data_IF_334678436133
#
_entry.id   IF_334678436133
#
_cell.length_a   1.000
_cell.length_b   1.000
_cell.length_c   1.000
_cell.angle_alpha   90.00
_cell.angle_beta   90.00
_cell.angle_gamma   90.00
#
_symmetry.space_group_name_H-M   'P 1'
#
loop_
_entity.id
_entity.type
_entity.pdbx_description
1 polymer ?
#
# COMPACT_ATOMS: atom_id res chain seq x y z
N UNK A 1 7.15 17.40 21.33
CA UNK A 1 5.79 18.18 20.88
C UNK A 1 5.95 18.38 18.99
N UNK A 2 7.41 18.16 18.54
CA UNK A 2 7.45 18.16 17.17
C UNK A 2 6.74 16.76 16.18
N UNK A 3 6.81 15.60 16.60
CA UNK A 3 6.58 14.43 15.87
C UNK A 3 5.13 14.20 16.12
N UNK A 4 4.20 14.77 17.65
CA UNK A 4 2.79 14.58 17.86
C UNK A 4 2.36 15.55 16.89
N UNK A 5 2.59 16.52 16.69
CA UNK A 5 2.78 17.93 15.93
C UNK A 5 2.51 17.21 14.19
N UNK A 6 3.34 16.57 13.43
CA UNK A 6 3.93 15.87 12.41
C UNK A 6 2.73 14.32 11.95
N UNK A 7 2.51 13.97 13.41
CA UNK A 7 1.45 12.77 13.47
C UNK A 7 0.07 13.22 13.05
N UNK A 8 0.04 15.06 13.58
CA UNK A 8 -1.27 15.58 13.81
C UNK A 8 -1.59 16.23 12.09
N UNK A 9 -0.56 16.67 11.63
CA UNK A 9 -0.93 17.44 10.65
C UNK A 9 -0.37 16.07 9.45
N UNK A 10 -0.16 14.90 9.26
CA UNK A 10 -0.54 13.81 8.42
C UNK A 10 -1.97 13.42 8.50
N UNK A 11 -3.18 14.03 9.16
CA UNK A 11 -3.94 14.12 9.27
C UNK A 11 -5.16 15.40 9.01
N UNK A 12 -5.07 16.00 9.08
CA UNK A 12 -5.83 17.28 8.47
C UNK A 12 -5.97 17.48 6.94
N UNK A 13 -5.09 16.79 6.39
CA UNK A 13 -5.22 16.53 4.66
C UNK A 13 -6.26 15.46 4.21
N UNK A 14 -7.25 15.38 4.26
CA UNK A 14 -8.24 14.17 3.79
C UNK A 14 -7.73 13.33 3.00
N UNK A 15 -6.93 12.64 4.14
CA UNK A 15 -6.05 11.27 3.68
C UNK A 15 -6.83 10.85 2.10
N UNK A 16 -5.75 10.87 0.81
CA UNK A 16 -6.10 9.60 0.11
C UNK A 16 -7.03 8.83 0.31
N UNK A 17 -7.60 7.89 -0.18
CA UNK A 17 -7.78 6.76 0.23
C UNK A 17 -6.59 5.66 0.29
N UNK A 18 -6.79 4.86 1.46
CA UNK A 18 -5.63 4.60 2.45
C UNK A 18 -5.15 4.09 1.24
N UNK A 19 -3.74 4.18 0.79
CA UNK A 19 -3.14 3.28 -0.43
C UNK A 19 -3.97 1.41 -0.13
N UNK A 20 -4.30 0.67 -1.52
CA UNK A 20 -4.45 -0.62 -1.20
C UNK A 20 -2.92 -1.33 -0.55
N UNK A 21 -3.68 -2.05 0.54
CA UNK A 21 -2.60 -2.86 1.08
C UNK A 21 -2.08 -4.15 -0.18
N UNK A 22 -0.74 -4.10 -0.12
CA UNK A 22 0.03 -4.97 -1.16
C UNK A 22 -0.43 -6.21 -0.94
N UNK A 23 -0.54 -6.72 0.55
CA UNK A 23 -1.13 -7.89 0.89
C UNK A 23 -2.16 -8.96 0.38
N UNK A 24 -3.14 -7.68 0.07
CA UNK A 24 -4.36 -8.44 -0.23
C UNK A 24 -4.45 -9.51 -1.78
N UNK A 25 -5.23 -10.06 -1.62
CA UNK A 25 -4.95 -11.25 -2.62
C UNK A 25 -6.02 -10.91 -3.30
N UNK A 26 -4.97 -11.12 -4.80
CA UNK A 26 -5.97 -10.40 -5.81
C UNK A 26 -5.85 -9.07 -6.25
N UNK A 27 -5.22 -8.37 -5.18
CA UNK A 27 -4.63 -7.21 -6.15
C UNK A 27 -3.06 -7.06 -7.65
N UNK A 28 -3.54 -6.27 -8.19
CA UNK A 28 -2.52 -6.80 -9.14
C UNK A 28 -1.81 -5.26 -9.11
N UNK A 29 -0.54 -5.09 -8.98
CA UNK A 29 0.19 -3.56 -9.41
C UNK A 29 0.76 -3.51 -10.62
N UNK A 30 0.17 -2.99 -11.29
CA UNK A 30 0.92 -2.49 -12.95
C UNK A 30 1.98 -1.42 -12.74
N UNK A 31 2.95 -1.63 -13.13
CA UNK A 31 4.10 -0.88 -13.29
C UNK A 31 3.74 0.21 -14.68
N UNK A 32 3.79 1.54 -14.69
CA UNK A 32 4.05 1.87 -15.88
C UNK A 32 5.08 3.05 -15.76
N UNK A 33 5.40 2.99 -17.65
CA UNK A 33 6.70 4.26 -17.47
C UNK A 33 6.19 5.36 -17.11
N UNK A 34 7.17 6.40 -16.52
CA UNK A 34 7.25 7.32 -15.49
C UNK A 34 6.13 8.92 -16.62
N UNK A 35 6.38 8.57 -17.95
CA UNK A 35 6.32 9.62 -19.04
C UNK A 35 4.50 9.30 -19.27
N UNK A 36 4.15 8.31 -19.29
CA UNK A 36 2.53 7.88 -19.46
C UNK A 36 2.03 7.57 -18.38
N UNK A 37 2.70 7.38 -16.98
CA UNK A 37 2.07 7.62 -15.62
C UNK A 37 1.61 8.70 -15.56
N UNK A 38 2.05 9.50 -16.03
CA UNK A 38 2.19 11.74 -15.57
C UNK A 38 1.27 11.84 -16.37
N UNK A 39 1.55 11.38 -17.77
CA UNK A 39 0.26 11.53 -18.42
C UNK A 39 -1.27 11.06 -18.57
N UNK A 40 -1.40 10.27 -18.39
CA UNK A 40 -2.49 9.43 -18.08
C UNK A 40 -3.08 8.95 -16.85
N UNK A 41 -2.77 10.12 -15.47
CA UNK A 41 -2.89 9.59 -14.32
C UNK A 41 -4.45 9.88 -13.57
N UNK A 42 -4.79 11.37 -14.41
CA UNK A 42 -6.28 11.22 -14.20
C UNK A 42 -7.27 10.05 -14.57
N UNK A 43 -6.85 9.04 -15.45
CA UNK A 43 -7.09 7.85 -16.22
C UNK A 43 -7.22 6.65 -15.42
N UNK A 44 -5.56 6.57 -14.98
CA UNK A 44 -5.51 5.21 -13.86
C UNK A 44 -6.04 5.86 -12.82
N UNK A 45 -6.37 6.47 -11.94
CA UNK A 45 -6.78 6.78 -10.73
C UNK A 45 -8.11 6.41 -11.18
N UNK A 46 -9.09 7.17 -12.37
CA UNK A 46 -10.14 6.45 -12.31
C UNK A 46 -10.66 4.76 -12.66
N UNK A 47 -9.54 4.58 -13.37
CA UNK A 47 -9.57 2.99 -13.41
C UNK A 47 -9.15 2.24 -11.97
N UNK A 48 -8.54 2.68 -11.36
CA UNK A 48 -8.35 2.06 -9.86
C UNK A 48 -10.00 2.16 -9.16
N UNK A 49 -10.16 3.51 -9.29
CA UNK A 49 -11.80 3.56 -8.34
C UNK A 49 -12.91 2.64 -9.22
N UNK A 50 -12.74 2.43 -10.69
CA UNK A 50 -13.80 1.53 -11.11
C UNK A 50 -13.77 0.04 -10.91
N UNK A 51 -12.09 -0.47 -10.45
CA UNK A 51 -12.09 -2.17 -10.54
C UNK A 51 -11.84 -2.52 -8.85
N UNK A 52 -12.92 -2.65 -8.53
CA UNK A 52 -13.12 -2.97 -6.92
C UNK A 52 -13.83 -4.60 -6.97
N UNK A 53 -13.27 -4.72 -5.69
CA UNK A 53 -14.03 -5.65 -5.00
C UNK A 53 -15.26 -5.20 -4.47
N UNK A 54 -16.25 -6.36 -4.16
CA UNK A 54 -17.71 -6.15 -3.62
C UNK A 54 -17.41 -5.04 -2.66
N UNK A 55 -16.58 -5.24 -1.66
CA UNK A 55 -16.39 -4.16 -0.38
C UNK A 55 -15.68 -2.75 -0.65
N UNK A 56 -15.38 -2.66 -2.02
CA UNK A 56 -14.86 -1.49 -2.14
C UNK A 56 -13.29 -1.58 -2.41
N UNK A 57 -12.59 -2.61 -1.93
CA UNK A 57 -11.30 -2.67 -2.05
C UNK A 57 -10.56 -2.53 -3.38
N UNK A 58 -9.88 -1.42 -3.68
CA UNK A 58 -8.93 -1.70 -5.00
C UNK A 58 -8.78 -2.64 -5.40
N UNK A 59 -8.68 -3.44 -6.77
CA UNK A 59 -8.03 -5.12 -7.43
C UNK A 59 -7.08 -4.84 -8.22
N UNK A 60 -6.78 -3.48 -8.48
CA UNK A 60 -5.85 -2.94 -9.41
C UNK A 60 -5.11 -1.33 -8.34
N UNK A 61 -3.73 -1.16 -9.05
CA UNK A 61 -3.36 -0.33 -8.31
C UNK A 61 -1.93 0.25 -9.59
N UNK A 62 -1.61 1.54 -10.11
CA UNK A 62 -0.83 1.54 -10.80
C UNK A 62 0.17 2.61 -10.31
N UNK A 63 1.94 2.11 -10.27
CA UNK A 63 2.72 3.05 -9.73
C UNK A 63 3.82 3.62 -11.26
N UNK A 64 3.91 4.32 -11.11
CA UNK A 64 4.89 5.14 -11.69
C UNK A 64 6.37 4.32 -11.44
N UNK A 65 6.96 4.09 -12.89
CA UNK A 65 8.23 3.20 -12.78
C UNK A 65 8.95 4.18 -13.50
N UNK A 66 10.53 4.25 -13.83
CA UNK A 66 11.11 5.41 -14.51
C UNK A 66 11.90 4.71 -15.88
N UNK A 67 12.17 2.71 -15.18
CA UNK A 67 12.31 1.87 -16.69
C UNK A 67 11.08 2.09 -16.91
N UNK A 68 11.60 1.66 -19.06
CA UNK A 68 10.13 1.59 -20.05
C UNK A 68 11.04 0.16 -20.56
N UNK A 69 10.89 -0.93 -20.05
CA UNK A 69 11.11 -1.89 -20.56
C UNK A 69 11.09 -1.86 -22.12
N UNK A 70 12.17 -2.43 -22.80
CA UNK A 70 11.69 -2.52 -24.60
C UNK A 70 11.80 -3.97 -24.83
N UNK A 71 10.78 -4.31 -24.37
CA UNK A 71 10.08 -6.12 -25.21
C UNK A 71 9.70 -5.66 -26.44
N UNK A 72 9.78 -6.71 -27.15
CA UNK A 72 9.56 -6.70 -28.66
C UNK A 72 8.34 -7.92 -28.70
N UNK A 73 7.72 -8.72 -27.86
CA UNK A 73 6.39 -9.78 -28.23
C UNK A 73 5.91 -9.41 -26.21
N UNK A 74 4.68 -9.74 -26.52
CA UNK A 74 3.82 -9.68 -25.75
C UNK A 74 4.18 -10.93 -24.67
N UNK A 75 4.82 -12.26 -25.21
CA UNK A 75 5.63 -13.43 -24.28
C UNK A 75 6.86 -13.14 -23.83
N UNK A 76 7.54 -12.01 -24.45
CA UNK A 76 7.88 -11.47 -23.15
C UNK A 76 8.15 -10.67 -22.12
N UNK A 77 6.75 -9.81 -22.17
CA UNK A 77 6.15 -9.44 -21.11
C UNK A 77 5.34 -10.33 -19.88
N UNK A 78 5.08 -11.60 -20.49
CA UNK A 78 4.44 -13.02 -19.73
C UNK A 78 5.62 -13.52 -19.00
N UNK A 79 7.06 -13.67 -19.46
CA UNK A 79 8.04 -14.39 -19.13
C UNK A 79 8.72 -13.69 -17.67
N UNK A 80 8.76 -11.98 -18.12
CA UNK A 80 9.04 -11.18 -17.05
C UNK A 80 8.37 -11.36 -15.83
N UNK A 81 7.08 -11.30 -16.07
CA UNK A 81 5.82 -11.34 -15.01
C UNK A 81 6.10 -12.61 -14.55
N UNK A 82 6.19 -13.97 -14.95
CA UNK A 82 6.18 -14.80 -13.75
C UNK A 82 7.95 -14.80 -13.24
N UNK A 83 8.19 -14.52 -13.81
CA UNK A 83 10.00 -14.97 -12.75
C UNK A 83 9.87 -13.37 -11.74
N UNK A 84 9.26 -12.27 -11.91
CA UNK A 84 9.42 -11.23 -11.23
C UNK A 84 8.23 -10.97 -10.34
N UNK A 85 6.87 -11.46 -10.71
CA UNK A 85 5.56 -11.14 -10.36
C UNK A 85 5.05 -10.09 -10.55
N UNK A 86 6.03 -9.19 -11.30
CA UNK A 86 5.73 -7.92 -11.34
C UNK A 86 5.00 -7.39 -12.32
N UNK A 87 3.60 -6.61 -12.59
CA UNK A 87 2.51 -6.56 -13.33
C UNK A 87 3.21 -4.73 -14.09
N UNK A 88 2.89 -5.21 -15.65
CA UNK A 88 3.07 -4.07 -16.12
C UNK A 88 2.11 -3.50 -17.17
N UNK A 89 2.09 -2.34 -17.16
CA UNK A 89 1.15 -0.95 -18.14
C UNK A 89 2.03 -1.19 -19.91
N UNK A 90 2.42 -1.74 -20.85
CA UNK A 90 2.55 -1.29 -21.46
C UNK A 90 2.40 -0.27 -22.98
N UNK A 91 2.70 0.46 -23.50
CA UNK A 91 2.32 1.41 -24.54
C UNK A 91 3.15 1.04 -25.75
N UNK A 92 2.44 0.21 -27.00
CA UNK A 92 3.05 0.40 -28.39
C UNK A 92 2.57 1.63 -28.96
N UNK A 93 3.73 2.45 -29.38
CA UNK A 93 3.82 3.61 -29.98
C UNK A 93 4.09 3.25 -31.43
N UNK A 94 4.90 1.97 -32.12
CA UNK A 94 5.60 1.79 -33.54
C UNK A 94 4.84 0.63 -33.54
N UNK A 95 5.02 0.69 -35.19
CA UNK A 95 4.63 -1.01 -35.79
C UNK A 95 5.57 -1.57 -35.36
N UNK A 96 6.74 -2.05 -35.54
CA UNK A 96 7.77 -3.54 -34.88
C UNK A 96 7.78 -3.05 -33.11
N UNK A 97 7.00 -2.46 -32.46
CA UNK A 97 6.94 -3.15 -30.82
C UNK A 97 5.62 -3.87 -30.84
N UNK A 98 5.82 -4.99 -30.18
CA UNK A 98 4.48 -5.83 -29.61
C UNK A 98 4.13 -6.53 -30.76
N UNK A 99 5.45 -7.29 -31.84
CA UNK A 99 4.79 -7.53 -33.30
C UNK A 99 3.75 -8.63 -32.71
N UNK A 100 3.23 -9.30 -32.31
CA UNK A 100 1.87 -10.00 -31.85
C UNK A 100 1.07 -9.62 -31.60
N UNK A 101 0.97 -8.00 -31.55
CA UNK A 101 -0.28 -7.48 -31.23
C UNK A 101 -0.83 -6.54 -32.68
N UNK A 102 -1.79 -6.98 -33.48
CA UNK A 102 -2.25 -6.67 -34.82
C UNK A 102 -2.58 -5.13 -34.15
N UNK A 103 -2.41 -4.29 -35.89
CA UNK A 103 -2.54 -3.38 -35.73
C UNK A 103 -3.67 -2.29 -35.47
N UNK A 104 -5.28 -3.41 -35.70
CA UNK A 104 -6.55 -3.46 -35.66
C UNK A 104 -6.93 -3.64 -33.82
N UNK A 105 -6.18 -3.87 -33.42
CA UNK A 105 -5.98 -4.25 -31.63
C UNK A 105 -6.25 -2.99 -30.73
N UNK A 106 -7.05 -2.68 -30.11
CA UNK A 106 -6.74 -1.13 -29.49
C UNK A 106 -5.77 -1.90 -27.98
N UNK A 107 -6.22 -2.98 -27.33
CA UNK A 107 -5.22 -3.41 -26.37
C UNK A 107 -5.59 -4.89 -26.19
N UNK A 108 -4.38 -5.31 -25.53
CA UNK A 108 -4.36 -6.77 -25.36
C UNK A 108 -3.66 -7.31 -23.83
N UNK A 109 -4.50 -8.26 -23.31
CA UNK A 109 -3.86 -8.72 -22.25
C UNK A 109 -3.49 -10.06 -22.19
N UNK A 110 -3.09 -10.68 -21.25
CA UNK A 110 -3.20 -12.14 -20.88
C UNK A 110 -4.15 -12.82 -20.55
N UNK A 111 -4.65 -13.95 -20.56
CA UNK A 111 -5.92 -13.96 -20.04
C UNK A 111 -5.88 -14.89 -18.69
N UNK A 112 -5.68 -14.45 -17.60
CA UNK A 112 -5.54 -15.17 -16.05
C UNK A 112 -6.53 -15.73 -15.37
N UNK A 113 -6.84 -15.80 -14.21
CA UNK A 113 -8.07 -16.14 -12.99
C UNK A 113 -8.09 -15.54 -12.23
N UNK A 114 -9.30 -15.31 -11.46
CA UNK A 114 -9.29 -14.59 -10.26
C UNK A 114 -8.48 -14.66 -9.17
N UNK A 115 -7.99 -16.19 -9.23
CA UNK A 115 -6.92 -17.30 -8.26
C UNK A 115 -5.86 -16.48 -8.43
N UNK A 116 -4.93 -16.41 -9.95
CA UNK A 116 -3.72 -16.31 -10.50
C UNK A 116 -3.91 -15.31 -11.71
N UNK A 117 -4.17 -13.98 -11.26
CA UNK A 117 -4.39 -12.94 -12.15
C UNK A 117 -3.27 -12.61 -13.00
N UNK A 118 -2.98 -12.46 -14.07
CA UNK A 118 -1.73 -11.96 -15.21
C UNK A 118 -1.55 -10.78 -15.22
N UNK A 119 -0.22 -10.18 -15.03
CA UNK A 119 -0.26 -8.95 -15.26
C UNK A 119 0.10 -7.64 -15.93
N UNK A 120 0.57 -8.55 -17.51
CA UNK A 120 0.42 -8.17 -18.70
C UNK A 120 -0.52 -7.17 -19.71
N UNK A 121 -0.75 -6.04 -19.62
CA UNK A 121 -1.00 -5.14 -20.77
C UNK A 121 -0.37 -4.83 -22.44
N UNK A 122 -0.72 -4.85 -22.89
CA UNK A 122 -0.24 -3.69 -24.26
C UNK A 122 -1.44 -2.90 -24.56
N UNK A 123 -1.05 -1.45 -24.32
CA UNK A 123 -2.25 -0.61 -25.13
C UNK A 123 -1.38 0.12 -26.18
N UNK A 124 -2.12 -0.25 -27.43
CA UNK A 124 -1.73 -0.29 -28.66
C UNK A 124 -2.10 1.59 -29.52
N UNK A 125 -1.38 1.71 -29.02
CA UNK A 125 -1.27 3.52 -29.78
C UNK A 125 -0.96 3.63 -31.32
N UNK A 126 -0.78 2.75 -31.78
CA UNK A 126 -0.63 2.67 -33.65
C UNK A 126 -1.83 2.40 -33.82
N UNK A 127 -3.11 1.96 -33.26
CA UNK A 127 -4.39 2.37 -33.12
C UNK A 127 -4.68 3.58 -33.95
N UNK A 128 -5.76 4.03 -34.70
CA UNK A 128 -6.29 5.32 -35.14
C UNK A 128 -7.31 5.52 -34.23
N UNK A 129 -7.07 5.26 -33.02
CA UNK A 129 -8.00 5.69 -32.21
C UNK A 129 -7.77 6.68 -31.37
N UNK A 130 -8.93 7.62 -30.83
CA UNK A 130 -8.20 9.23 -30.22
C UNK A 130 -8.58 8.58 -28.60
N UNK A 131 -6.84 8.30 -28.31
CA UNK A 131 -6.95 8.29 -27.24
C UNK A 131 -7.06 8.87 -25.84
N UNK A 132 -8.17 9.79 -25.70
CA UNK A 132 -8.73 10.67 -25.10
C UNK A 132 -9.29 9.68 -23.59
N UNK A 133 -9.85 10.63 -22.65
CA UNK A 133 -9.85 10.02 -21.40
C UNK A 133 -10.86 8.89 -21.65
N UNK A 134 -12.07 8.87 -22.08
CA UNK A 134 -12.69 7.52 -22.63
C UNK A 134 -12.54 6.71 -23.06
N UNK A 135 -12.13 6.44 -23.52
CA UNK A 135 -11.76 5.51 -24.83
C UNK A 135 -10.22 4.51 -24.47
N UNK A 136 -9.88 5.43 -23.42
CA UNK A 136 -7.92 4.76 -23.19
C UNK A 136 -8.91 4.18 -21.81
N UNK A 137 -9.36 4.49 -20.77
CA UNK A 137 -10.56 3.91 -19.64
C UNK A 137 -10.83 2.47 -19.95
N UNK A 138 -11.80 2.68 -21.08
CA UNK A 138 -12.63 1.67 -21.57
C UNK A 138 -11.97 0.44 -22.10
N UNK A 139 -10.87 0.70 -22.63
CA UNK A 139 -9.71 -0.34 -23.46
C UNK A 139 -9.09 -0.60 -21.78
N UNK A 140 -8.89 0.13 -21.32
CA UNK A 140 -8.14 -0.29 -20.12
C UNK A 140 -8.70 -0.86 -18.99
N UNK A 141 -10.04 -0.81 -19.04
CA UNK A 141 -10.87 -1.49 -17.50
C UNK A 141 -10.88 -2.87 -18.87
N UNK A 142 -11.07 -3.38 -19.72
CA UNK A 142 -11.36 -4.45 -20.78
C UNK A 142 -10.34 -5.01 -20.14
N UNK A 143 -8.60 -4.83 -20.69
CA UNK A 143 -7.72 -5.87 -20.43
C UNK A 143 -7.33 -6.00 -18.78
N UNK A 144 -7.68 -5.07 -17.94
CA UNK A 144 -7.89 -5.94 -16.83
C UNK A 144 -8.31 -6.51 -16.60
N UNK A 145 -9.75 -6.75 -16.91
CA UNK A 145 -10.74 -7.78 -16.72
C UNK A 145 -10.47 -9.30 -17.32
N UNK A 146 -9.84 -8.92 -18.37
CA UNK A 146 -8.98 -10.44 -19.04
C UNK A 146 -7.90 -10.53 -18.10
N UNK A 147 -6.78 -9.97 -17.45
CA UNK A 147 -6.21 -10.24 -16.77
C UNK A 147 -7.44 -10.75 -15.35
N UNK A 148 -7.91 -10.61 -14.84
CA UNK A 148 -8.61 -11.19 -13.69
C UNK A 148 -8.99 -12.70 -13.84
N UNK A 149 -9.54 -13.21 -15.66
CA UNK A 149 -9.79 -14.48 -16.69
C UNK A 149 -11.27 -13.90 -16.82
N UNK A 150 -11.88 -12.78 -17.04
CA UNK A 150 -13.27 -12.92 -17.21
C UNK A 150 -12.99 -12.93 -19.19
N UNK A 151 -13.51 -13.64 -19.76
CA UNK A 151 -13.85 -13.71 -21.38
C UNK A 151 -14.89 -12.42 -21.83
N UNK A 152 -14.43 -12.64 -23.06
CA UNK A 152 -15.68 -11.53 -23.93
C UNK A 152 -17.20 -12.35 -23.50
N UNK A 153 -18.22 -10.97 -23.35
CA UNK A 153 -19.56 -11.26 -23.43
C UNK A 153 -20.02 -11.17 -24.81
N UNK A 154 -21.42 -11.51 -25.02
CA UNK A 154 -21.80 -11.40 -26.59
C UNK A 154 -23.24 -10.99 -26.89
N UNK A 155 -23.38 -10.41 -27.86
CA UNK A 155 -24.77 -10.44 -28.02
C UNK A 155 -24.91 -8.80 -27.84
N UNK A 156 -26.25 -8.64 -26.88
CA UNK A 156 -26.89 -7.37 -26.50
C UNK A 156 -26.17 -7.16 -24.94
N UNK A 157 -25.29 -7.66 -24.81
CA UNK A 157 -25.21 -7.32 -23.27
C UNK A 157 -24.19 -6.12 -22.63
N UNK A 158 -24.46 -5.24 -22.19
CA UNK A 158 -24.69 -4.10 -21.78
C UNK A 158 -23.01 -4.28 -21.10
N UNK A 159 -21.76 -4.77 -21.01
CA UNK A 159 -20.76 -4.92 -20.60
C UNK A 159 -19.85 -4.36 -21.43
N UNK A 160 -18.34 -4.03 -20.48
CA UNK A 160 -17.24 -3.45 -20.47
C UNK A 160 -16.50 -4.77 -21.37
N UNK A 161 -16.89 -5.88 -21.13
CA UNK A 161 -16.26 -7.04 -22.26
C UNK A 161 -17.09 -7.60 -23.26
N UNK A 162 -17.83 -6.97 -24.02
CA UNK A 162 -18.11 -6.88 -24.91
C UNK A 162 -17.41 -6.77 -25.87
N UNK A 163 -17.27 -7.57 -27.07
CA UNK A 163 -15.97 -7.69 -27.84
C UNK A 163 -15.95 -6.67 -28.64
N UNK A 164 -17.18 -6.05 -29.40
CA UNK A 164 -17.21 -4.79 -30.33
C UNK A 164 -17.55 -3.54 -30.06
N UNK A 165 -17.04 -3.24 -28.36
CA UNK A 165 -16.98 -1.73 -28.08
C UNK A 165 -18.46 -1.16 -28.65
N UNK A 166 -19.24 -1.56 -28.75
CA UNK A 166 -20.05 -1.28 -29.38
C UNK A 166 -21.19 -0.29 -27.99
N UNK A 167 -20.71 -0.56 -27.02
CA UNK A 167 -21.36 0.42 -25.44
C UNK A 167 -20.07 1.19 -25.41
N UNK A 168 -20.52 2.50 -25.42
CA UNK A 168 -19.54 3.22 -25.19
C UNK A 168 -19.34 3.67 -23.99
N UNK A 169 -18.66 2.50 -23.06
CA UNK A 169 -19.10 2.45 -21.55
C UNK A 169 -18.18 3.16 -20.69
N UNK A 170 -18.75 4.27 -19.88
CA UNK A 170 -17.87 5.39 -18.78
C UNK A 170 -17.07 4.86 -17.77
N UNK A 171 -17.03 3.35 -17.84
CA UNK A 171 -16.39 2.75 -16.81
C UNK A 171 -16.59 0.72 -16.71
N UNK A 172 -16.70 0.28 -15.72
CA UNK A 172 -17.40 -1.08 -15.39
C UNK A 172 -18.83 -0.38 -15.57
N UNK A 173 -19.62 -1.84 -16.05
CA UNK A 173 -21.24 -1.85 -15.78
C UNK A 173 -21.58 -2.42 -14.74
N UNK A 174 -22.99 -2.44 -14.63
CA UNK A 174 -23.69 -3.44 -14.04
C UNK A 174 -23.54 -4.54 -13.92
N UNK A 175 -23.40 -5.36 -14.77
CA UNK A 175 -22.64 -6.63 -15.43
C UNK A 175 -21.41 -6.91 -14.67
N UNK A 176 -20.60 -5.88 -15.35
CA UNK A 176 -19.08 -6.15 -14.88
C UNK A 176 -18.94 -6.24 -13.43
N UNK A 177 -19.78 -5.27 -12.81
CA UNK A 177 -19.36 -5.30 -11.14
C UNK A 177 -20.17 -6.52 -10.66
N UNK A 178 -21.23 -6.77 -11.04
CA UNK A 178 -21.89 -7.94 -10.40
C UNK A 178 -20.35 -9.03 -10.59
N UNK A 179 -20.09 -9.73 -11.86
CA UNK A 179 -19.08 -10.77 -12.33
C UNK A 179 -17.87 -10.37 -11.62
N UNK A 180 -17.13 -8.92 -11.01
CA UNK A 180 -16.38 -9.04 -10.27
C UNK A 180 -16.31 -9.41 -8.53
N UNK A 181 -17.70 -8.86 -8.17
CA UNK A 181 -18.18 -9.29 -7.15
C UNK A 181 -18.74 -10.68 -7.14
N UNK A 182 -18.93 -11.60 -7.82
CA UNK A 182 -18.67 -13.28 -8.05
C UNK A 182 -17.83 -13.54 -7.63
N UNK A 183 -16.58 -12.91 -8.87
CA UNK A 183 -15.25 -13.89 -8.89
C UNK A 183 -14.20 -13.40 -7.67
N UNK A 184 -14.65 -12.43 -6.86
CA UNK A 184 -14.06 -12.00 -6.01
C UNK A 184 -14.77 -11.50 -4.96
N UNK A 185 -15.24 -12.29 -4.49
CA UNK A 185 -16.90 -12.26 -3.31
C UNK A 185 -16.15 -11.54 -2.06
N UNK A 186 -15.16 -11.68 -1.58
CA UNK A 186 -14.87 -11.12 -0.68
C UNK A 186 -15.71 -10.88 0.16
N UNK A 187 -16.36 -11.80 0.45
CA UNK A 187 -18.18 -10.84 1.29
C UNK A 187 -17.49 -11.45 2.94
N UNK A 188 -17.64 -10.55 4.05
CA UNK A 188 -17.47 -10.62 5.21
C UNK A 188 -18.13 -11.45 5.81
N UNK A 189 -19.17 -12.05 5.08
CA UNK A 189 -20.13 -13.38 5.64
C UNK A 189 -19.18 -14.45 6.07
N UNK A 190 -17.98 -14.84 5.31
CA UNK A 190 -17.35 -16.04 5.27
C UNK A 190 -16.06 -15.83 5.41
N UNK A 191 -15.75 -14.82 6.21
CA UNK A 191 -14.20 -14.51 6.95
C UNK A 191 -14.46 -15.49 8.35
N UNK A 192 -13.74 -16.48 8.64
CA UNK A 192 -13.57 -17.12 10.22
C UNK A 192 -12.91 -16.14 10.68
N UNK A 193 -13.52 -15.61 12.41
CA UNK A 193 -12.75 -15.22 13.00
C UNK A 193 -11.43 -14.99 12.89
N UNK A 194 -10.90 -16.13 12.73
CA UNK A 194 -9.56 -16.42 12.99
C UNK A 194 -8.76 -16.12 11.82
N UNK A 195 -9.30 -15.69 10.65
CA UNK A 195 -8.48 -15.40 9.36
C UNK A 195 -8.63 -13.53 9.12
N UNK A 196 -9.64 -12.59 10.08
CA UNK A 196 -9.52 -11.44 10.53
C UNK A 196 -8.33 -11.49 11.71
N UNK A 197 -8.72 -12.61 12.53
CA UNK A 197 -7.22 -12.39 13.49
C UNK A 197 -5.94 -12.66 12.87
N UNK A 198 -5.55 -13.50 11.97
CA UNK A 198 -4.48 -13.32 11.59
C UNK A 198 -4.16 -12.60 10.12
N UNK A 199 -5.23 -11.65 9.82
CA UNK A 199 -4.73 -10.60 8.96
C UNK A 199 -4.65 -9.26 9.98
N UNK A 200 -5.32 -9.54 10.80
CA UNK A 200 -5.14 -7.69 11.40
C UNK A 200 -3.43 -8.95 12.08
N UNK A 201 -3.51 -9.67 12.65
CA UNK A 201 -2.00 -10.36 13.01
C UNK A 201 -0.91 -9.93 12.35
N UNK A 202 -0.96 -10.48 10.87
CA UNK A 202 0.37 -9.54 9.98
C UNK A 202 0.38 -8.21 9.56
N UNK A 203 -1.30 -8.19 9.68
CA UNK A 203 -0.48 -6.30 9.34
C UNK A 203 -0.23 -5.15 10.93
N UNK A 204 -0.29 -6.03 11.86
CA UNK A 204 0.07 -5.62 13.04
C UNK A 204 1.50 -6.01 13.19
N UNK A 205 2.17 -7.32 12.11
CA UNK A 205 3.39 -7.59 12.28
C UNK A 205 4.27 -6.68 11.35
N UNK A 206 3.59 -6.47 10.38
CA UNK A 206 3.86 -5.58 9.43
C UNK A 206 4.56 -3.99 10.05
N UNK A 207 3.27 -3.69 10.89
CA UNK A 207 3.56 -2.42 11.02
C UNK A 207 4.70 -2.04 12.51
N UNK A 208 4.67 -2.86 13.01
CA UNK A 208 5.74 -3.58 13.99
C UNK A 208 6.78 -3.82 13.48
N UNK A 209 7.17 -4.43 12.18
CA UNK A 209 8.17 -4.48 11.86
C UNK A 209 8.97 -3.24 11.29
N UNK A 210 8.38 -2.37 10.31
CA UNK A 210 8.59 -1.05 10.14
C UNK A 210 8.65 -0.48 11.41
N UNK A 211 7.86 -0.32 12.14
CA UNK A 211 8.62 0.33 13.60
C UNK A 211 10.24 0.21 14.26
N UNK A 212 10.24 -1.10 14.19
CA UNK A 212 11.44 -1.68 14.67
C UNK A 212 12.61 -1.72 13.63
N UNK A 213 12.46 -1.40 12.36
CA UNK A 213 13.16 -0.79 11.98
C UNK A 213 13.94 0.60 11.39
N UNK A 214 12.75 1.50 11.49
CA UNK A 214 12.81 2.83 11.80
C UNK A 214 13.46 2.93 13.23
N UNK A 215 13.10 2.34 13.97
CA UNK A 215 13.71 2.33 15.78
C UNK A 215 15.56 1.63 15.68
N UNK A 216 15.65 1.08 14.98
CA UNK A 216 16.53 0.01 15.32
C UNK A 216 18.13 1.58 14.13
N UNK A 217 17.20 1.76 13.41
CA UNK A 217 18.14 2.97 12.17
C UNK A 217 18.52 3.86 13.51
N UNK A 218 17.35 4.89 13.46
CA UNK A 218 17.33 6.03 14.40
C UNK A 218 17.87 6.13 15.34
N UNK A 219 17.97 5.04 16.49
CA UNK A 219 18.42 5.16 17.82
C UNK A 219 19.10 4.02 18.57
N UNK A 220 19.79 3.27 17.62
CA UNK A 220 21.02 2.39 17.65
C UNK A 220 20.49 1.44 18.18
N UNK A 221 19.29 1.18 18.25
CA UNK A 221 18.71 -0.27 19.45
C UNK A 221 18.85 -1.66 18.29
N UNK A 222 19.08 -2.52 19.10
CA UNK A 222 19.56 -4.09 18.16
C UNK A 222 17.76 -4.10 17.78
N UNK A 223 17.96 -4.77 16.83
CA UNK A 223 16.84 -5.38 16.12
C UNK A 223 15.63 -6.25 17.12
N UNK A 224 16.20 -7.00 18.04
CA UNK A 224 15.54 -7.76 19.03
C UNK A 224 14.82 -6.72 19.93
N UNK A 225 15.69 -5.75 20.76
CA UNK A 225 15.11 -4.71 21.68
C UNK A 225 13.98 -3.85 20.48
N UNK A 226 14.34 -3.64 19.39
CA UNK A 226 13.41 -2.46 18.65
C UNK A 226 12.34 -2.70 18.28
N UNK A 227 12.52 -4.19 18.11
CA UNK A 227 10.91 -5.28 18.02
C UNK A 227 10.17 -5.49 19.05
N UNK A 228 10.82 -5.45 20.25
CA UNK A 228 9.98 -5.47 21.35
C UNK A 228 9.38 -4.23 21.92
N UNK A 229 10.22 -2.81 21.64
CA UNK A 229 9.64 -1.50 22.14
C UNK A 229 8.46 -1.38 20.75
N UNK A 230 8.74 -1.76 19.88
CA UNK A 230 7.52 -1.04 18.55
C UNK A 230 6.62 -2.10 18.84
N UNK A 231 6.72 -3.34 19.36
CA UNK A 231 4.59 -4.03 19.96
C UNK A 231 4.70 -2.94 20.87
N UNK A 232 5.10 -2.70 21.87
CA UNK A 232 4.52 -1.46 22.82
C UNK A 232 3.66 -0.24 22.87
N UNK A 233 5.18 0.31 21.54
CA UNK A 233 4.43 1.80 21.12
C UNK A 233 3.01 1.74 20.26
N UNK A 234 3.29 0.51 19.04
CA UNK A 234 2.06 0.37 18.34
C UNK A 234 0.50 -0.14 19.60
N UNK A 235 1.30 -0.82 20.76
CA UNK A 235 -0.46 -1.32 21.53
C UNK A 235 -0.48 0.58 22.13
N UNK A 236 0.38 1.08 22.46
CA UNK A 236 -0.21 1.92 23.65
C UNK A 236 -0.94 3.43 22.33
N UNK A 237 -0.02 3.27 21.14
CA UNK A 237 -0.81 4.43 20.44
C UNK A 237 -2.22 3.86 19.64
N UNK A 238 -2.76 2.75 19.88
CA UNK A 238 -4.25 1.59 19.48
C UNK A 238 -4.82 2.47 20.98
N UNK A 239 -4.16 2.23 22.00
CA UNK A 239 -5.26 2.95 23.20
C UNK A 239 -5.50 4.15 23.27
N UNK A 240 -3.99 4.99 23.07
CA UNK A 240 -4.21 6.29 22.56
C UNK A 240 -5.39 7.32 21.70
N UNK A 241 -5.18 6.19 20.78
CA UNK A 241 -6.71 6.56 19.65
C UNK A 241 -8.01 6.34 20.04
N UNK A 242 -8.03 5.50 21.07
CA UNK A 242 -9.30 5.33 21.29
C UNK A 242 -9.77 5.97 23.23
N UNK A 243 -8.80 6.09 23.62
CA UNK A 243 -9.48 7.13 25.02
C UNK A 243 -7.89 7.43 25.49
N UNK A 244 -7.86 8.91 26.62
CA UNK A 244 -6.69 9.12 26.83
C UNK A 244 -5.61 7.56 28.13
N UNK A 245 -4.47 8.07 27.71
CA UNK A 245 -3.63 6.75 28.71
C UNK A 245 -3.93 7.27 30.18
N UNK A 246 -3.72 6.24 31.06
CA UNK A 246 -3.65 6.52 32.51
C UNK A 246 -2.64 6.36 33.09
N UNK A 247 -2.69 7.30 34.11
CA UNK A 247 -1.21 7.25 34.91
C UNK A 247 0.07 5.87 34.40
N UNK A 248 -1.04 4.62 35.06
CA UNK A 248 -0.06 3.25 35.39
C UNK A 248 0.03 2.81 33.96
N UNK A 249 -0.64 3.23 32.58
CA UNK A 249 -0.45 3.32 30.99
C UNK A 249 0.94 3.71 31.27
N UNK A 250 0.94 5.10 31.24
CA UNK A 250 2.23 5.68 30.77
C UNK A 250 3.34 5.38 31.76
N UNK A 251 2.93 5.44 33.02
CA UNK A 251 4.56 4.23 33.69
C UNK A 251 4.79 3.04 33.42
N UNK A 252 4.09 2.07 32.91
CA UNK A 252 4.57 0.91 32.35
C UNK A 252 4.93 0.79 30.86
N UNK A 253 4.48 1.60 29.95
CA UNK A 253 5.08 2.16 28.82
C UNK A 253 6.45 2.66 29.06
N UNK A 254 6.71 3.73 30.10
CA UNK A 254 7.89 4.21 30.01
C UNK A 254 9.10 3.20 30.89
N UNK A 255 8.57 2.08 31.75
CA UNK A 255 9.09 1.08 32.52
C UNK A 255 9.56 0.19 30.96
N UNK A 256 8.81 -0.25 30.32
CA UNK A 256 9.30 -1.12 29.43
C UNK A 256 10.34 -0.49 28.38
N UNK A 257 10.33 0.71 28.31
CA UNK A 257 10.76 1.54 27.06
C UNK A 257 12.30 2.07 27.71
N UNK A 258 12.11 2.51 28.64
CA UNK A 258 13.33 3.46 29.60
C UNK A 258 13.29 2.77 30.41
N UNK A 259 13.15 1.22 31.34
CA UNK A 259 13.81 0.96 32.35
C UNK A 259 13.27 2.01 33.73
N UNK A 260 12.58 3.01 33.52
CA UNK A 260 12.33 3.62 34.85
C UNK A 260 10.69 3.97 34.59
N UNK A 261 9.77 4.21 35.57
CA UNK A 261 8.83 5.07 35.42
C UNK A 261 8.35 6.11 34.77
N UNK A 262 7.31 6.91 34.22
CA UNK A 262 6.88 7.59 33.56
C UNK A 262 7.15 8.92 34.82
N UNK A 263 6.35 8.92 35.84
CA UNK A 263 6.47 9.86 36.74
C UNK A 263 7.69 10.10 37.10
N UNK A 264 8.74 9.52 37.71
CA UNK A 264 10.40 9.36 38.04
C UNK A 264 10.98 10.11 36.79
N UNK A 265 10.66 9.63 35.80
CA UNK A 265 11.10 10.61 34.35
C UNK A 265 10.99 11.88 33.99
N UNK A 266 9.18 12.33 34.31
CA UNK A 266 8.82 13.32 34.25
C UNK A 266 9.80 14.44 35.64
N UNK A 267 9.82 13.60 37.04
CA UNK A 267 10.07 14.34 38.08
C UNK A 267 11.86 14.93 37.57
N UNK A 268 12.13 13.89 36.67
CA UNK A 268 13.77 14.21 36.88
C UNK A 268 13.99 14.84 35.62
N UNK A 269 13.21 14.93 34.38
CA UNK A 269 13.21 15.96 33.77
C UNK A 269 12.93 17.23 33.79
N UNK A 270 12.19 17.85 34.71
CA UNK A 270 11.60 19.19 35.39
C UNK A 270 12.53 19.48 36.45
N UNK A 271 13.36 19.06 37.11
CA UNK A 271 14.39 19.14 38.05
C UNK A 271 15.87 19.71 37.28
N UNK A 272 15.98 19.60 36.19
CA UNK A 272 16.96 19.42 34.67
C UNK A 272 16.25 20.53 34.41
N UNK A 273 15.13 21.23 34.17
CA UNK A 273 15.26 22.39 33.80
C UNK A 273 14.95 23.69 34.57
N UNK A 274 15.23 23.03 35.97
CA UNK A 274 15.65 23.94 36.82
C UNK A 274 16.75 24.10 37.14
N UNK A 275 17.76 23.00 36.49
CA UNK A 275 19.21 23.55 36.89
C UNK A 275 20.06 22.51 37.08
N UNK A 276 19.37 21.59 37.87
CA UNK A 276 19.92 20.16 38.05
C UNK A 276 20.13 19.23 37.69
N UNK A 277 21.30 18.96 37.08
CA UNK A 277 22.26 18.10 35.91
C UNK A 277 21.50 16.62 36.14
N UNK A 278 22.03 16.23 37.91
CA UNK A 278 22.62 14.92 38.24
C UNK A 278 21.50 13.64 37.76
N UNK A 279 20.06 14.20 38.26
CA UNK A 279 19.20 13.14 38.22
C UNK A 279 18.57 12.62 37.18
N UNK A 280 18.65 13.49 36.13
CA UNK A 280 18.51 13.24 35.02
C UNK A 280 19.46 12.23 34.10
N UNK A 281 20.60 12.32 34.13
CA UNK A 281 21.76 11.85 33.40
C UNK A 281 22.20 10.50 33.76
N UNK A 282 21.68 10.26 35.76
CA UNK A 282 21.63 9.33 36.26
C UNK A 282 20.31 7.97 35.26
N UNK A 283 19.35 8.86 35.03
CA UNK A 283 18.30 8.09 34.51
C UNK A 283 18.40 7.15 33.00
N UNK A 284 19.39 8.64 32.27
CA UNK A 284 19.83 8.28 30.84
C UNK A 284 20.54 6.84 30.81
N UNK A 285 21.52 6.94 32.18
CA UNK A 285 22.67 5.61 32.21
C UNK A 285 21.88 4.48 32.00
N UNK A 286 20.74 4.70 33.08
CA UNK A 286 20.10 3.46 33.23
C UNK A 286 19.43 2.86 32.20
N UNK A 287 18.84 3.26 31.00
CA UNK A 287 18.18 3.69 29.93
C UNK A 287 18.87 2.79 28.94
N UNK A 288 20.20 3.69 28.96
CA UNK A 288 21.09 2.86 27.94
C UNK A 288 21.40 1.63 28.32
N UNK A 289 22.01 1.15 29.40
CA UNK A 289 22.09 -0.27 30.03
C UNK A 289 21.03 -0.83 29.58
N UNK A 290 19.89 -0.58 30.17
CA UNK A 290 18.39 -1.28 29.73
C UNK A 290 18.61 -1.87 27.98
N UNK A 291 18.96 -0.54 27.22
CA UNK A 291 18.16 -1.06 25.71
C UNK A 291 19.77 -1.05 25.23
N UNK A 292 20.61 -1.30 25.89
CA UNK A 292 22.39 -1.52 25.31
C UNK A 292 22.51 -0.82 24.05
N UNK A 293 22.15 0.72 24.28
CA UNK A 293 22.40 1.97 23.43
C UNK A 293 23.70 3.29 24.56
N UNK A 294 24.31 3.53 23.41
CA UNK A 294 24.68 5.04 23.80
C UNK A 294 23.90 5.51 24.63
N UNK A 295 24.32 6.58 25.75
CA UNK A 295 23.52 7.47 26.44
C UNK A 295 22.85 8.74 25.20
N UNK A 296 23.65 9.07 24.66
CA UNK A 296 23.22 9.67 23.51
C UNK A 296 21.94 9.74 22.66
N UNK A 297 22.24 8.73 22.77
CA UNK A 297 20.47 7.96 21.56
C UNK A 297 19.40 7.71 22.33
N UNK A 298 19.85 7.22 24.04
CA UNK A 298 19.31 7.69 24.87
C UNK A 298 18.37 9.22 25.22
N UNK A 299 19.29 9.88 25.25
CA UNK A 299 18.71 11.47 25.08
C UNK A 299 17.66 11.66 24.15
N UNK A 300 18.39 11.43 22.83
CA UNK A 300 17.13 11.50 21.88
C UNK A 300 15.64 10.90 21.67
N UNK A 301 15.92 9.64 22.08
CA UNK A 301 14.91 8.73 22.51
C UNK A 301 14.25 9.36 23.71
N UNK A 302 14.35 9.74 24.87
CA UNK A 302 13.58 9.96 25.82
C UNK A 302 13.08 11.32 25.37
N UNK A 303 13.82 12.37 24.54
CA UNK A 303 13.31 13.90 24.44
C UNK A 303 12.03 13.30 23.80
N UNK A 304 11.52 12.56 22.69
CA UNK A 304 10.22 12.22 22.20
C UNK A 304 9.24 11.50 22.83
N UNK A 305 9.70 10.85 24.25
CA UNK A 305 8.58 10.54 25.06
C UNK A 305 8.28 11.32 25.76
N UNK A 306 8.96 12.24 26.37
CA UNK A 306 8.44 13.78 27.43
C UNK A 306 8.84 15.30 26.93
N UNK A 307 9.06 15.64 25.74
CA UNK A 307 8.68 17.02 25.02
C UNK A 307 8.05 16.65 24.16
#
# INVERSE_FOLDING_TARGET
MKLLIVLLLLISCGKPPADPDPSYPGLITYNVPTKYYNKYKAQLDWVESDIVSLTGKHLVRFVSYDDDPQITTMYEGLVDFKSSGEGWLFFKEEKDQFTNVGDSTAGRAYIGSASRPLGVIVMNFTNSMLWTGGQFRQVLNHEILHNFGFTHTSGSDHSIMNYRYVYKTRGVTDLDTQRLADAFPFSMAVVSIKDLEKIGAAREDIDSNKYATFLAESYGLSESRAQTISKYLLSYRKLASMRDLTAKEKDLLSHEILGFGFKKGKDALETHLQGDQNSLDDLILKAADKNEISPEHVKELFGELFI
#
